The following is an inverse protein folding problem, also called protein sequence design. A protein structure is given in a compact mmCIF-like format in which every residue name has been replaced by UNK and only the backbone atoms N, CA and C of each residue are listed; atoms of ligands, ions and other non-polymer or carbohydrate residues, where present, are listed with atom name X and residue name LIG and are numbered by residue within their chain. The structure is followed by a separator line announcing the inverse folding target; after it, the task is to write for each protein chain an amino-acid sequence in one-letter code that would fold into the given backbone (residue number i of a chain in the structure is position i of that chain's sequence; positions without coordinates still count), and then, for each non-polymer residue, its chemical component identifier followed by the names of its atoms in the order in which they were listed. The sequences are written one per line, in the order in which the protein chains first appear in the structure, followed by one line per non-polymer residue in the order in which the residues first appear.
data_IF_541722752088
#
_entry.id   IF_541722752088
#
_cell.length_a   1.000
_cell.length_b   1.000
_cell.length_c   1.000
_cell.angle_alpha   90.00
_cell.angle_beta   90.00
_cell.angle_gamma   90.00
#
_symmetry.space_group_name_H-M   'P 1'
#
loop_
_entity.id
_entity.type
_entity.pdbx_description
1 polymer ?
#
# COMPACT_ATOMS: atom_id res chain seq x y z
N UNK A 1 9.08 -15.30 -3.59
CA UNK A 1 7.93 -14.09 -2.64
C UNK A 1 9.20 -13.03 -2.16
N UNK A 2 8.90 -11.71 -2.34
CA UNK A 2 9.34 -10.60 -1.16
C UNK A 2 8.77 -11.06 -0.07
N UNK A 3 9.56 -10.43 0.97
CA UNK A 3 9.29 -10.49 2.45
C UNK A 3 8.24 -9.49 2.35
N UNK A 4 7.76 -9.15 3.67
CA UNK A 4 6.85 -7.55 4.18
C UNK A 4 8.03 -6.57 4.05
N UNK A 5 9.58 -7.48 4.91
CA UNK A 5 10.66 -6.21 5.10
C UNK A 5 10.80 -5.55 3.92
N UNK A 6 11.06 -6.77 2.65
CA UNK A 6 11.52 -6.02 1.30
C UNK A 6 10.65 -5.10 0.47
N UNK A 7 9.45 -5.41 1.04
CA UNK A 7 8.31 -4.72 0.39
C UNK A 7 8.06 -3.32 1.12
N UNK A 8 8.35 -3.25 2.05
CA UNK A 8 8.17 -2.08 2.81
C UNK A 8 9.43 -1.13 2.91
N UNK A 9 10.68 -1.64 2.33
CA UNK A 9 11.48 -0.94 2.16
C UNK A 9 11.56 -0.32 0.37
N UNK A 10 10.92 -1.06 -0.43
CA UNK A 10 10.88 -0.94 -1.64
C UNK A 10 9.67 0.90 -1.83
N UNK A 11 8.86 0.45 -1.01
CA UNK A 11 7.73 1.32 -0.96
C UNK A 11 8.29 2.97 -0.01
N UNK A 12 8.90 2.46 0.90
CA UNK A 12 10.39 4.01 1.30
C UNK A 12 10.55 4.63 0.59
N UNK A 13 11.39 3.70 -0.04
CA UNK A 13 12.44 4.10 -0.47
C UNK A 13 12.00 5.42 -1.65
N UNK A 14 10.99 5.66 -2.07
CA UNK A 14 10.58 6.29 -3.20
C UNK A 14 11.11 6.28 -4.87
N UNK A 15 12.59 5.61 -5.15
CA UNK A 15 12.51 5.44 -6.22
C UNK A 15 12.06 4.11 -6.78
N UNK A 16 11.45 2.98 -6.35
CA UNK A 16 10.86 2.23 -6.87
C UNK A 16 9.09 2.21 -7.51
N UNK A 17 8.41 3.44 -7.41
CA UNK A 17 7.73 3.82 -6.82
C UNK A 17 6.25 3.17 -8.41
N UNK A 18 7.25 3.21 -9.44
CA UNK A 18 6.72 2.68 -10.95
C UNK A 18 7.43 1.12 -10.65
N UNK A 19 7.97 0.70 -10.10
CA UNK A 19 8.25 -0.83 -10.45
C UNK A 19 7.37 -1.94 -9.22
N UNK A 20 6.36 -1.31 -8.17
CA UNK A 20 5.99 -1.74 -7.10
C UNK A 20 4.70 -2.69 -7.93
N UNK A 21 4.70 -4.33 -7.34
CA UNK A 21 3.47 -4.49 -7.98
C UNK A 21 2.70 -4.58 -6.78
N UNK A 22 0.96 -4.53 -7.46
CA UNK A 22 0.10 -4.23 -6.86
C UNK A 22 -0.43 -5.11 -5.70
N UNK A 23 -0.33 -6.69 -6.10
CA UNK A 23 -0.14 -7.09 -4.72
C UNK A 23 0.81 -6.88 -3.48
N UNK A 24 2.03 -6.30 -4.09
CA UNK A 24 2.75 -6.49 -3.41
C UNK A 24 2.18 -5.01 -2.03
N UNK A 25 2.04 -4.38 -2.38
CA UNK A 25 1.51 -3.22 -2.14
C UNK A 25 -0.05 -3.61 -1.14
N UNK A 26 -1.10 -4.58 -1.73
CA UNK A 26 -2.00 -5.27 -0.73
C UNK A 26 -1.70 -6.03 0.35
N UNK A 27 -0.10 -6.30 -0.22
CA UNK A 27 0.40 -7.45 1.01
C UNK A 27 0.79 -6.79 2.19
N UNK A 28 1.50 -5.66 2.13
CA UNK A 28 2.04 -4.82 3.08
C UNK A 28 0.58 -4.23 3.76
N UNK A 29 -0.37 -3.49 2.95
CA UNK A 29 -1.38 -2.49 3.81
C UNK A 29 -2.08 -4.07 4.73
N UNK A 30 -2.16 -5.39 4.21
CA UNK A 30 -2.54 -6.44 4.80
C UNK A 30 -1.99 -6.65 6.37
N UNK A 31 -0.61 -6.61 6.21
CA UNK A 31 0.11 -6.36 7.17
C UNK A 31 0.00 -5.64 8.15
N UNK A 32 -0.08 -4.42 8.25
CA UNK A 32 -0.39 -3.75 9.13
C UNK A 32 -1.96 -3.10 9.42
N UNK A 33 -2.85 -4.40 9.12
CA UNK A 33 -3.59 -4.49 9.91
C UNK A 33 -4.87 -3.73 9.08
N UNK A 34 -4.91 -3.36 8.08
CA UNK A 34 -5.82 -2.89 7.41
C UNK A 34 -6.65 -3.80 6.82
N UNK A 35 -8.18 -3.11 6.88
CA UNK A 35 -9.05 -4.12 6.45
C UNK A 35 -9.24 -3.93 4.41
N UNK A 36 -10.13 -4.59 3.52
CA UNK A 36 -10.12 -4.40 2.50
C UNK A 36 -11.37 -4.50 2.17
N UNK A 37 -12.25 -3.79 1.32
CA UNK A 37 -13.92 -3.41 0.92
C UNK A 37 -13.34 -3.52 -0.38
N UNK A 38 -13.73 -4.32 -1.59
CA UNK A 38 -13.62 -4.45 -3.21
C UNK A 38 -14.75 -3.83 -3.42
N UNK A 39 -14.54 -3.10 -4.38
CA UNK A 39 -15.46 -1.90 -5.36
C UNK A 39 -15.33 -2.01 -6.57
N UNK A 40 -15.84 -2.56 -7.32
CA UNK A 40 -15.49 -2.66 -8.72
C UNK A 40 -13.84 -3.18 -9.12
N UNK A 41 -12.83 -1.95 -9.96
CA UNK A 41 -11.42 -2.43 -9.96
C UNK A 41 -10.88 -1.36 -8.85
N UNK A 42 -12.06 -0.77 -7.78
CA UNK A 42 -11.43 -0.32 -6.40
C UNK A 42 -11.14 -1.01 -5.35
N UNK A 43 -9.95 -0.65 -4.80
CA UNK A 43 -9.86 -1.87 -3.34
C UNK A 43 -9.35 -0.56 -2.27
N UNK A 44 -10.15 -0.78 -1.40
CA UNK A 44 -10.57 0.37 -0.15
C UNK A 44 -10.06 -0.31 1.12
N UNK A 45 -8.99 0.47 1.73
CA UNK A 45 -8.23 -0.19 2.93
C UNK A 45 -8.77 0.60 4.12
N UNK A 46 -8.99 0.62 4.86
CA UNK A 46 -9.35 1.30 6.61
C UNK A 46 -8.79 0.57 7.81
N UNK A 47 -8.63 0.94 8.54
CA UNK A 47 -8.35 1.02 9.81
C UNK A 47 -9.29 1.38 11.24
N UNK A 48 -9.50 1.28 12.27
CA UNK A 48 -10.13 1.48 12.64
C UNK A 48 -9.70 2.51 13.75
N UNK A 49 -8.25 2.48 13.74
CA UNK A 49 -7.24 3.37 14.16
C UNK A 49 -7.13 4.64 13.49
N UNK A 50 -7.10 4.88 12.34
CA UNK A 50 -6.81 5.39 11.11
C UNK A 50 -8.03 6.24 10.37
N UNK A 51 -7.59 7.36 11.01
CA UNK A 51 -9.23 8.04 10.05
C UNK A 51 -9.06 8.10 8.39
N UNK A 52 -7.74 8.20 8.03
CA UNK A 52 -7.92 8.07 6.49
C UNK A 52 -7.94 6.57 5.17
N UNK A 53 -8.41 6.68 4.46
CA UNK A 53 -9.02 5.68 3.73
C UNK A 53 -8.09 5.83 2.73
N UNK A 54 -7.51 4.55 2.15
CA UNK A 54 -6.45 4.57 1.13
C UNK A 54 -7.55 3.92 -0.13
N UNK A 55 -8.06 4.59 -1.40
CA UNK A 55 -7.71 3.87 -2.09
C UNK A 55 -7.18 3.49 -3.47
N UNK A 56 -7.16 2.10 -3.80
CA UNK A 56 -5.80 2.05 -4.93
C UNK A 56 -6.75 1.02 -6.10
N UNK A 57 -6.03 1.31 -7.12
CA UNK A 57 -6.44 0.49 -8.16
C UNK A 57 -5.31 -0.34 -9.15
N UNK A 58 -5.61 -1.17 -9.46
CA UNK A 58 -4.08 -1.95 -10.44
C UNK A 58 -3.95 -1.31 -11.97
N UNK A 59 -2.86 -0.89 -11.82
CA UNK A 59 -2.30 -0.80 -13.13
C UNK A 59 -1.71 -1.92 -13.62
N UNK A 60 -2.59 -2.92 -15.03
CA UNK A 60 -1.77 -4.10 -14.83
C UNK A 60 -1.75 -4.65 -13.80
N UNK A 61 -0.31 -4.91 -13.82
CA UNK A 61 0.21 -5.67 -12.53
C UNK A 61 0.23 -5.25 -11.33
N UNK A 62 0.82 -3.74 -11.26
CA UNK A 62 1.24 -2.92 -10.78
C UNK A 62 0.76 -2.15 -10.10
N UNK A 63 1.16 -0.89 -8.68
CA UNK A 63 0.42 -0.16 -8.39
C UNK A 63 0.64 0.84 -9.00
N UNK A 64 -0.26 1.90 -8.78
CA UNK A 64 -0.05 3.50 -9.25
C UNK A 64 1.37 4.22 -8.91
N UNK A 65 2.17 4.64 -9.17
CA UNK A 65 2.94 5.56 -8.89
C UNK A 65 2.52 6.28 -7.73
N UNK A 66 1.31 7.50 -7.97
CA UNK A 66 0.82 8.03 -6.68
C UNK A 66 0.27 7.51 -5.70
N UNK A 67 0.10 6.39 -5.63
CA UNK A 67 -1.06 5.46 -4.87
C UNK A 67 -0.17 4.89 -3.95
N UNK A 68 1.39 4.43 -4.53
CA UNK A 68 2.25 4.09 -3.54
C UNK A 68 2.89 4.98 -2.75
N UNK A 69 3.29 6.81 -3.55
CA UNK A 69 3.24 7.42 -2.22
C UNK A 69 2.49 7.96 -1.37
N UNK A 70 1.09 7.89 -1.60
CA UNK A 70 0.09 7.76 -0.96
C UNK A 70 0.22 7.01 0.18
N UNK A 71 0.57 5.91 0.09
CA UNK A 71 0.71 4.78 1.12
C UNK A 71 1.72 5.40 2.12
N UNK A 72 2.72 5.27 1.43
CA UNK A 72 4.62 6.03 2.21
C UNK A 72 3.88 7.05 2.87
N UNK A 73 3.04 7.58 2.77
CA UNK A 73 3.13 8.92 3.34
C UNK A 73 1.94 8.54 4.49
N UNK A 74 1.47 7.91 4.14
CA UNK A 74 0.44 7.27 5.40
C UNK A 74 1.51 6.58 6.33
N UNK A 75 1.96 5.71 6.07
CA UNK A 75 3.48 4.77 6.76
C UNK A 75 4.24 6.05 7.31
N UNK A 76 4.56 6.99 7.33
CA UNK A 76 5.37 8.36 7.78
C UNK A 76 4.21 8.62 8.62
N UNK A 77 2.98 8.53 8.43
CA UNK A 77 1.97 9.89 9.68
C UNK A 77 1.90 9.06 10.72
N UNK A 78 1.95 7.91 10.57
CA UNK A 78 1.35 7.03 11.89
C UNK A 78 2.42 6.29 12.16
N UNK A 79 3.32 6.13 11.75
CA UNK A 79 4.61 5.58 12.72
C UNK A 79 4.55 3.76 12.38
N UNK A 80 3.81 3.47 10.84
CA UNK A 80 3.73 2.03 10.63
C UNK A 80 4.75 1.52 10.78
N UNK A 81 5.50 0.75 10.99
CA UNK A 81 5.86 -0.17 11.12
C UNK A 81 6.22 -2.23 10.56
N UNK A 82 7.28 -2.64 10.02
CA UNK A 82 7.34 -4.15 9.50
C UNK A 82 7.82 -4.71 10.60
#
# INVERSE_FOLDING_TARGET
MPTNEKIFLDVMCGSKDRNIRFSDLQKILAFFGFQCRIKGDHFIYYKNEIDEIINIQPDGNKAKPYQVKQVRNLILKYKLEV
#
